data_IF_143575198787
#
_entry.id   IF_143575198787
#
_cell.length_a   1.000
_cell.length_b   1.000
_cell.length_c   1.000
_cell.angle_alpha   90.00
_cell.angle_beta   90.00
_cell.angle_gamma   90.00
#
_symmetry.space_group_name_H-M   'P 1'
#
loop_
_entity.id
_entity.type
_entity.pdbx_description
1 polymer ?
#
# COMPACT_ATOMS: atom_id res chain seq x y z
N UNK A 1 -11.22 -25.30 42.49
CA UNK A 1 -10.77 -25.13 43.70
C UNK A 1 -9.25 -24.36 43.47
N UNK A 2 -8.28 -23.77 44.49
CA UNK A 2 -7.71 -22.81 44.58
C UNK A 2 -6.33 -24.09 45.49
N UNK A 3 -5.20 -23.27 45.28
CA UNK A 3 -4.43 -23.84 46.23
C UNK A 3 -2.71 -22.89 45.79
N UNK A 4 -2.28 -22.83 47.28
CA UNK A 4 -1.60 -21.95 47.08
C UNK A 4 -0.19 -22.32 46.10
N UNK A 5 0.16 -21.50 45.61
CA UNK A 5 1.66 -21.78 44.64
C UNK A 5 2.51 -20.56 45.03
N UNK A 6 3.91 -21.74 45.60
CA UNK A 6 4.89 -21.31 46.01
C UNK A 6 6.02 -20.39 44.69
N UNK A 7 6.17 -19.50 44.61
CA UNK A 7 6.83 -18.79 43.56
C UNK A 7 8.02 -18.58 43.61
N UNK A 8 9.04 -18.91 44.99
CA UNK A 8 10.34 -19.78 45.18
C UNK A 8 10.60 -20.73 44.92
N UNK A 9 10.00 -22.05 45.16
CA UNK A 9 9.86 -23.65 44.15
C UNK A 9 9.24 -23.70 42.93
N UNK A 10 8.71 -22.76 42.60
CA UNK A 10 7.76 -23.59 41.43
C UNK A 10 6.61 -24.08 41.52
N UNK A 11 6.46 -24.26 42.75
CA UNK A 11 5.09 -25.47 43.35
C UNK A 11 3.75 -25.21 44.01
N UNK A 12 3.03 -25.76 43.40
CA UNK A 12 1.81 -25.79 43.94
C UNK A 12 2.25 -26.50 45.95
N UNK A 13 2.06 -26.01 46.98
CA UNK A 13 1.78 -25.90 48.45
C UNK A 13 0.48 -26.03 48.95
N UNK A 14 1.06 -27.02 50.08
CA UNK A 14 -0.50 -26.77 50.46
C UNK A 14 -1.82 -27.75 50.17
N UNK A 15 -3.08 -28.06 50.83
CA UNK A 15 -4.04 -28.66 50.63
C UNK A 15 -4.82 -27.61 49.41
N UNK A 16 -5.48 -28.11 48.69
CA UNK A 16 -6.31 -27.48 48.18
C UNK A 16 -8.19 -27.24 48.60
N UNK A 17 -8.40 -25.99 48.72
CA UNK A 17 -9.77 -25.17 49.04
C UNK A 17 -10.63 -25.64 47.58
N UNK A 18 -11.72 -25.82 48.00
CA UNK A 18 -13.24 -24.95 46.94
C UNK A 18 -13.35 -23.73 47.67
N UNK A 19 -13.53 -22.85 46.43
CA UNK A 19 -14.23 -21.52 46.77
C UNK A 19 -14.82 -21.36 46.21
N UNK A 20 -16.25 -21.21 46.29
CA UNK A 20 -17.26 -20.63 45.21
C UNK A 20 -17.25 -19.24 44.85
N UNK A 21 -16.82 -19.20 43.57
CA UNK A 21 -17.02 -18.00 42.99
C UNK A 21 -17.89 -17.74 41.75
N UNK A 22 -18.45 -17.32 40.77
CA UNK A 22 -18.81 -16.33 39.52
C UNK A 22 -18.28 -15.90 38.78
N UNK A 23 -16.47 -15.19 39.10
CA UNK A 23 -15.51 -14.74 38.90
C UNK A 23 -14.59 -14.76 39.10
N UNK A 24 -13.62 -15.06 38.32
CA UNK A 24 -12.17 -15.01 38.84
C UNK A 24 -11.40 -13.79 37.81
N UNK A 25 -10.73 -12.36 39.07
CA UNK A 25 -10.06 -11.92 38.73
C UNK A 25 -8.40 -12.27 38.60
N UNK A 26 -7.79 -12.03 37.27
CA UNK A 26 -6.56 -12.91 37.38
C UNK A 26 -5.68 -11.27 36.94
N UNK A 27 -4.50 -11.18 37.27
CA UNK A 27 -3.59 -10.33 37.62
C UNK A 27 -2.27 -11.09 37.06
N UNK A 28 -1.80 -11.21 36.09
CA UNK A 28 -0.31 -11.47 35.40
C UNK A 28 0.94 -10.54 35.63
N UNK A 29 0.73 -9.33 35.37
CA UNK A 29 1.31 -8.15 35.30
C UNK A 29 1.20 -7.60 33.93
N UNK A 30 2.45 -6.87 33.54
CA UNK A 30 2.03 -6.04 32.78
C UNK A 30 2.56 -6.38 31.41
N UNK A 31 2.55 -5.95 30.41
CA UNK A 31 2.86 -5.76 29.09
C UNK A 31 2.64 -4.14 28.59
N UNK A 32 3.58 -3.37 28.39
CA UNK A 32 3.70 -2.18 27.65
C UNK A 32 3.83 -2.39 26.24
N UNK A 33 2.51 -1.53 25.87
CA UNK A 33 2.30 -1.32 24.41
C UNK A 33 3.00 -0.47 23.60
N UNK A 34 4.30 -1.29 23.18
CA UNK A 34 4.97 -0.82 22.05
C UNK A 34 4.99 -0.95 20.54
N UNK A 35 4.18 -1.35 20.36
CA UNK A 35 3.37 -1.67 18.84
C UNK A 35 4.10 -0.64 18.03
N UNK A 36 3.55 0.64 18.38
CA UNK A 36 3.90 1.40 17.17
C UNK A 36 5.64 2.15 17.54
N UNK A 37 6.19 2.52 18.35
CA UNK A 37 7.27 2.15 18.70
C UNK A 37 8.36 1.12 17.67
N UNK A 38 8.05 0.23 17.68
CA UNK A 38 8.94 -1.35 17.50
C UNK A 38 8.20 -0.93 15.62
N UNK A 39 7.24 -0.28 15.33
CA UNK A 39 6.73 -0.55 13.87
C UNK A 39 7.58 0.47 13.25
N UNK A 40 8.09 1.67 14.06
CA UNK A 40 9.00 2.77 13.75
C UNK A 40 10.31 2.20 13.52
N UNK A 41 10.57 0.55 13.33
CA UNK A 41 11.74 0.06 12.48
C UNK A 41 13.13 -0.80 14.04
N UNK A 42 12.61 -0.02 15.02
CA UNK A 42 13.66 -0.42 16.49
C UNK A 42 13.36 -1.38 17.11
N UNK A 43 14.05 -1.94 17.50
CA UNK A 43 13.79 -3.21 18.22
C UNK A 43 13.55 -3.08 19.96
N UNK A 44 12.47 -3.86 20.34
CA UNK A 44 12.10 -3.54 21.66
C UNK A 44 13.56 -4.22 22.87
N UNK A 45 13.55 -3.59 23.80
CA UNK A 45 14.85 -3.70 24.88
C UNK A 45 14.07 -4.44 26.20
N UNK A 46 14.46 -5.56 26.78
CA UNK A 46 14.25 -6.59 27.50
C UNK A 46 14.50 -5.64 29.38
N UNK A 47 13.46 -5.58 29.19
CA UNK A 47 13.67 -4.99 31.44
C UNK A 47 13.83 -5.95 32.21
N UNK A 48 14.60 -6.23 32.77
CA UNK A 48 14.68 -7.40 33.53
C UNK A 48 13.95 -6.78 35.40
N UNK A 49 13.91 -5.46 35.45
CA UNK A 49 13.29 -5.09 36.87
C UNK A 49 11.87 -5.35 36.56
N UNK A 50 11.63 -4.78 35.51
CA UNK A 50 9.85 -5.00 35.05
C UNK A 50 9.30 -6.30 34.83
N UNK A 51 10.32 -7.07 33.94
CA UNK A 51 9.67 -8.71 33.75
C UNK A 51 8.89 -8.29 32.39
N UNK A 52 9.56 -7.11 31.69
CA UNK A 52 8.52 -6.86 30.49
C UNK A 52 9.63 -6.09 29.62
N UNK A 53 9.12 -6.02 27.76
CA UNK A 53 10.01 -5.59 26.79
C UNK A 53 9.36 -4.13 27.23
N UNK A 54 10.17 -3.57 27.01
CA UNK A 54 10.44 -1.94 26.62
C UNK A 54 10.14 -1.10 25.41
N UNK A 55 9.94 -0.20 24.67
CA UNK A 55 9.75 0.31 23.44
C UNK A 55 11.48 0.69 23.44
N UNK A 56 11.79 0.11 21.93
CA UNK A 56 13.44 0.64 21.77
C UNK A 56 13.61 2.50 22.11
N UNK A 57 14.87 2.74 21.98
CA UNK A 57 15.48 4.27 21.47
C UNK A 57 15.11 4.69 20.81
N UNK A 58 14.71 5.85 20.79
CA UNK A 58 13.80 6.70 19.69
C UNK A 58 14.70 6.43 18.35
N UNK A 59 14.68 5.93 17.04
CA UNK A 59 15.04 6.54 16.10
C UNK A 59 14.67 7.26 15.10
N UNK A 60 13.43 7.70 15.22
CA UNK A 60 12.43 8.80 14.57
C UNK A 60 11.87 9.66 16.13
N UNK A 61 11.06 10.59 15.39
CA UNK A 61 10.53 11.50 16.02
C UNK A 61 9.24 11.55 16.56
N UNK A 62 9.63 10.45 17.47
CA UNK A 62 8.27 9.84 18.73
C UNK A 62 9.07 10.00 20.41
N UNK A 63 8.35 10.66 21.08
CA UNK A 63 8.63 10.87 22.39
C UNK A 63 7.34 9.36 23.60
N UNK A 64 8.55 8.98 23.92
CA UNK A 64 7.25 7.81 25.10
C UNK A 64 6.87 8.62 26.41
N UNK A 65 5.90 7.87 26.67
CA UNK A 65 5.85 8.32 28.08
C UNK A 65 4.81 7.23 29.38
N UNK A 66 4.49 7.16 30.73
CA UNK A 66 3.65 6.16 31.47
C UNK A 66 3.99 4.72 31.03
N UNK A 67 3.39 4.13 31.84
CA UNK A 67 3.09 2.46 31.24
C UNK A 67 3.68 2.04 29.66
N UNK A 68 3.53 3.03 28.96
CA UNK A 68 4.37 2.59 27.69
C UNK A 68 6.00 2.40 27.80
N UNK A 69 6.93 3.04 28.82
CA UNK A 69 8.43 3.40 29.08
C UNK A 69 8.18 2.32 29.99
N UNK A 70 7.21 1.79 30.97
CA UNK A 70 7.04 0.44 31.69
C UNK A 70 7.32 1.83 33.14
N UNK A 71 7.01 2.65 33.25
CA UNK A 71 6.11 3.30 34.80
C UNK A 71 4.83 3.09 34.77
N UNK A 72 4.86 2.17 35.80
CA UNK A 72 3.48 1.63 35.88
C UNK A 72 2.53 2.62 36.68
N UNK A 73 3.10 3.46 37.49
CA UNK A 73 2.24 4.67 38.79
C UNK A 73 1.48 5.73 38.19
N UNK A 74 1.06 5.73 38.45
CA UNK A 74 0.16 7.37 37.90
C UNK A 74 0.87 8.40 37.65
N UNK A 75 1.61 8.57 39.29
CA UNK A 75 3.02 9.81 39.43
C UNK A 75 3.77 9.90 38.34
N UNK A 76 4.74 8.57 37.99
CA UNK A 76 5.20 8.75 37.24
C UNK A 76 5.00 8.98 35.84
N UNK A 77 3.38 8.24 35.08
CA UNK A 77 3.02 8.76 34.17
C UNK A 77 2.64 9.81 34.03
N UNK A 78 2.15 10.89 34.79
CA UNK A 78 1.97 12.39 35.24
C UNK A 78 3.35 12.81 34.74
N UNK A 79 4.21 12.82 35.14
CA UNK A 79 5.59 13.56 35.30
C UNK A 79 6.15 12.86 33.91
N UNK A 80 6.15 12.34 33.49
CA UNK A 80 6.83 11.86 32.33
C UNK A 80 6.00 12.46 30.82
N UNK A 81 4.48 12.22 30.83
CA UNK A 81 3.70 12.77 29.87
C UNK A 81 3.79 14.29 30.25
N UNK A 82 3.78 14.79 31.04
CA UNK A 82 4.42 16.25 31.04
C UNK A 82 6.06 16.51 30.30
N UNK A 83 6.98 16.21 30.72
CA UNK A 83 8.16 16.21 30.51
C UNK A 83 8.09 16.11 28.79
N UNK A 84 7.36 14.71 28.11
CA UNK A 84 7.56 14.52 27.03
C UNK A 84 6.52 15.37 26.37
N UNK A 85 5.73 16.06 26.69
CA UNK A 85 4.82 17.16 26.48
C UNK A 85 5.47 18.54 25.93
N UNK A 86 6.14 18.80 26.76
CA UNK A 86 7.27 20.02 27.01
C UNK A 86 8.02 19.83 26.17
N UNK A 87 8.89 18.46 25.89
CA UNK A 87 9.78 18.39 25.00
C UNK A 87 9.32 18.79 23.19
N UNK A 88 8.11 17.81 22.97
CA UNK A 88 6.89 18.05 21.84
C UNK A 88 6.95 19.39 21.35
N UNK A 89 6.43 19.91 22.49
CA UNK A 89 6.57 21.56 21.88
C UNK A 89 7.67 22.93 21.85
N UNK A 90 8.85 21.68 22.23
CA UNK A 90 10.00 22.72 22.28
C UNK A 90 9.77 24.16 23.29
N UNK A 91 9.52 23.57 24.46
CA UNK A 91 10.55 23.94 25.72
C UNK A 91 10.35 25.23 26.46
N UNK A 92 9.29 25.65 26.13
CA UNK A 92 8.68 27.48 26.56
C UNK A 92 8.08 27.77 27.85
N UNK A 93 7.35 26.27 28.24
CA UNK A 93 6.28 26.57 29.45
C UNK A 93 6.76 26.73 30.82
N UNK A 94 5.84 27.80 31.28
CA UNK A 94 6.33 27.64 32.99
C UNK A 94 5.57 26.82 33.68
N UNK A 95 6.79 25.94 34.75
CA UNK A 95 6.20 24.50 35.05
C UNK A 95 5.05 24.78 36.21
N UNK A 96 4.01 24.73 35.72
CA UNK A 96 2.97 24.01 36.73
C UNK A 96 2.92 23.29 38.13
N UNK A 97 2.59 23.47 39.09
CA UNK A 97 2.55 21.99 40.10
C UNK A 97 2.01 20.72 39.75
N UNK A 98 2.34 19.49 39.65
CA UNK A 98 1.99 18.37 39.28
C UNK A 98 0.84 18.06 40.26
N UNK A 99 -0.24 17.69 39.88
CA UNK A 99 -1.21 17.18 40.58
C UNK A 99 -0.66 16.08 42.01
N UNK A 100 -1.40 15.89 42.96
CA UNK A 100 -0.88 15.37 44.09
C UNK A 100 -1.88 13.78 43.89
N UNK A 101 -1.37 12.86 43.77
CA UNK A 101 -2.07 12.04 43.62
C UNK A 101 -1.59 10.35 44.36
N UNK A 102 -2.87 9.84 45.50
CA UNK A 102 -2.56 8.60 46.04
C UNK A 102 -1.44 7.53 45.30
N UNK A 103 -0.68 7.00 46.18
CA UNK A 103 -0.09 5.98 46.03
C UNK A 103 -0.97 4.44 45.93
N UNK A 104 -0.39 3.77 44.18
CA UNK A 104 -1.45 2.93 44.11
C UNK A 104 -0.88 1.86 45.16
N UNK A 105 -1.84 0.92 45.73
CA UNK A 105 -1.59 -0.47 47.27
C UNK A 105 -0.93 -1.29 46.09
N UNK A 106 0.10 -2.07 46.85
CA UNK A 106 0.64 -3.33 46.32
C UNK A 106 1.63 -2.68 45.78
N UNK A 107 2.26 -4.01 44.95
CA UNK A 107 3.69 -3.97 44.22
C UNK A 107 3.22 -3.17 42.98
N UNK A 108 4.01 -2.09 42.82
CA UNK A 108 4.14 -1.31 41.19
C UNK A 108 4.79 -2.66 40.23
N UNK A 109 5.31 -3.75 40.16
CA UNK A 109 6.31 -4.36 40.11
C UNK A 109 5.62 -5.82 40.08
N UNK A 110 4.50 -6.24 39.66
CA UNK A 110 4.65 -7.65 40.34
C UNK A 110 5.03 -9.10 39.74
N UNK A 111 6.24 -9.53 39.87
CA UNK A 111 6.40 -10.52 39.38
C UNK A 111 5.80 -11.74 38.20
N UNK A 112 5.95 -11.52 37.43
CA UNK A 112 4.79 -12.40 36.37
C UNK A 112 5.22 -13.88 36.46
N UNK A 113 3.89 -14.44 36.29
CA UNK A 113 3.81 -15.90 36.58
C UNK A 113 3.18 -16.83 35.24
N UNK A 114 3.99 -16.87 34.32
CA UNK A 114 3.88 -17.48 32.98
C UNK A 114 3.04 -18.94 33.27
N UNK A 115 3.51 -19.79 33.73
CA UNK A 115 2.90 -21.11 33.96
C UNK A 115 2.32 -21.42 35.52
N UNK A 116 1.58 -22.02 35.90
CA UNK A 116 1.26 -22.51 36.84
C UNK A 116 1.53 -24.32 36.51
N UNK A 117 1.76 -24.87 36.79
CA UNK A 117 1.56 -26.73 36.21
C UNK A 117 0.52 -27.24 37.27
N UNK A 118 -0.68 -27.53 36.79
CA UNK A 118 -1.68 -28.22 37.25
C UNK A 118 -2.61 -29.30 36.59
N UNK A 119 -2.98 -29.88 37.52
CA UNK A 119 -4.34 -30.61 36.36
C UNK A 119 -5.36 -30.23 35.87
N UNK A 120 -5.15 -30.30 34.34
CA UNK A 120 -5.68 -29.43 33.31
C UNK A 120 -5.30 -28.48 32.69
N UNK A 121 -5.71 -27.69 31.28
CA UNK A 121 -5.31 -27.15 30.61
C UNK A 121 -5.07 -25.78 31.13
N UNK A 122 -3.60 -25.55 30.36
CA UNK A 122 -2.85 -24.28 30.40
C UNK A 122 -3.37 -23.35 29.70
N UNK A 123 -3.84 -22.94 29.35
CA UNK A 123 -4.64 -21.77 28.01
C UNK A 123 -3.42 -20.80 28.01
N UNK A 124 -2.61 -20.38 26.55
CA UNK A 124 -1.89 -19.29 26.74
C UNK A 124 -2.03 -18.64 25.32
N UNK A 125 -3.13 -19.00 24.48
CA UNK A 125 -3.55 -18.31 23.43
C UNK A 125 -5.66 -18.76 23.39
N UNK A 126 -6.05 -17.89 23.85
CA UNK A 126 -7.64 -18.11 24.23
C UNK A 126 -8.78 -18.23 22.57
N UNK A 127 -8.19 -16.93 21.98
CA UNK A 127 -9.17 -17.24 21.36
C UNK A 127 -8.75 -18.26 19.79
N UNK A 128 -7.81 -19.34 19.78
CA UNK A 128 -6.74 -20.24 19.11
C UNK A 128 -7.01 -21.24 19.51
N UNK A 129 -6.98 -21.28 21.26
CA UNK A 129 -7.61 -22.88 21.59
C UNK A 129 -5.95 -23.17 21.97
N UNK A 130 -5.02 -22.57 22.09
CA UNK A 130 -3.44 -22.87 22.46
C UNK A 130 -2.94 -22.83 23.64
N UNK A 131 -2.64 -24.13 24.08
CA UNK A 131 -1.82 -24.45 25.61
C UNK A 131 -1.29 -24.65 25.14
N UNK A 132 -0.29 -24.89 26.89
CA UNK A 132 0.95 -24.41 27.02
C UNK A 132 1.95 -25.86 26.71
N UNK A 133 0.64 -27.78 26.65
CA UNK A 133 1.29 -28.27 25.76
C UNK A 133 1.24 -28.45 24.47
N UNK A 134 1.11 -27.28 23.68
CA UNK A 134 1.26 -27.15 22.64
C UNK A 134 2.39 -26.59 21.63
N UNK A 135 2.86 -25.60 23.07
CA UNK A 135 4.10 -25.16 23.02
C UNK A 135 5.21 -26.33 23.29
N UNK A 136 4.88 -27.30 24.49
CA UNK A 136 5.71 -28.24 24.60
C UNK A 136 5.76 -29.48 22.97
N UNK A 137 5.00 -29.32 22.86
CA UNK A 137 4.66 -30.36 21.74
C UNK A 137 5.33 -29.86 20.45
N UNK A 138 5.76 -28.36 19.92
CA UNK A 138 6.24 -27.39 18.73
C UNK A 138 7.79 -27.96 19.27
N UNK A 139 8.04 -27.33 20.50
CA UNK A 139 9.39 -27.61 20.96
C UNK A 139 9.93 -29.40 20.70
N UNK A 140 9.52 -30.59 21.24
CA UNK A 140 9.35 -31.72 20.82
C UNK A 140 9.73 -32.39 19.20
N UNK A 141 9.01 -31.37 18.34
CA UNK A 141 9.45 -31.86 16.97
C UNK A 141 10.06 -30.97 16.55
N UNK A 142 11.11 -29.67 17.35
CA UNK A 142 11.92 -29.78 16.74
C UNK A 142 11.71 -28.16 16.62
N UNK A 143 10.88 -27.53 16.83
CA UNK A 143 10.60 -25.74 16.14
C UNK A 143 11.47 -25.01 17.24
N UNK A 144 12.43 -24.43 17.79
CA UNK A 144 13.15 -23.63 18.61
C UNK A 144 12.81 -22.03 18.21
N UNK A 145 12.71 -21.68 17.19
CA UNK A 145 11.98 -20.41 16.84
C UNK A 145 10.63 -19.98 17.05
N UNK A 146 10.69 -18.55 17.66
CA UNK A 146 9.67 -18.07 18.33
C UNK A 146 8.52 -17.61 16.83
N UNK A 147 8.99 -17.59 15.45
CA UNK A 147 8.73 -17.67 14.41
C UNK A 147 8.14 -18.95 13.93
N UNK A 148 8.76 -19.96 14.29
CA UNK A 148 8.02 -21.35 14.18
C UNK A 148 7.31 -21.72 14.93
N UNK A 149 6.86 -21.68 16.57
CA UNK A 149 6.56 -21.82 17.27
C UNK A 149 4.74 -20.58 16.80
N UNK A 150 5.10 -19.95 16.66
CA UNK A 150 3.69 -19.31 15.80
C UNK A 150 3.21 -19.75 14.95
N UNK A 151 3.75 -20.32 13.61
CA UNK A 151 3.10 -20.96 12.89
C UNK A 151 3.16 -22.36 12.77
N UNK A 152 3.46 -23.07 13.57
CA UNK A 152 3.28 -24.37 14.33
C UNK A 152 1.08 -24.35 14.84
N UNK A 153 1.78 -23.45 15.97
CA UNK A 153 0.14 -23.45 16.71
C UNK A 153 -0.60 -22.79 16.37
N UNK A 154 -0.45 -21.61 15.53
CA UNK A 154 -1.09 -20.24 15.23
C UNK A 154 -1.13 -19.51 16.60
N UNK A 155 -0.88 -19.57 17.26
CA UNK A 155 -0.45 -18.53 18.46
C UNK A 155 -0.23 -17.15 18.08
N UNK A 156 -1.11 -16.04 18.61
CA UNK A 156 -0.68 -14.70 18.07
C UNK A 156 -1.09 -14.38 16.94
N UNK A 157 -1.79 -15.50 15.94
CA UNK A 157 -2.28 -14.91 14.88
C UNK A 157 -3.73 -14.97 14.73
N UNK A 158 -4.53 -14.90 16.14
CA UNK A 158 -5.95 -14.43 16.14
C UNK A 158 -6.22 -12.76 16.00
N UNK A 159 -7.29 -12.49 16.15
CA UNK A 159 -7.98 -11.35 15.44
C UNK A 159 -7.27 -10.36 16.67
N UNK A 160 -6.75 -10.18 17.38
CA UNK A 160 -5.95 -9.93 19.10
C UNK A 160 -4.87 -9.79 18.82
N UNK A 161 -3.98 -10.51 17.85
CA UNK A 161 -2.88 -10.05 17.71
C UNK A 161 -1.67 -10.72 18.32
N UNK A 162 -2.41 -11.67 19.57
CA UNK A 162 -1.46 -11.92 20.58
C UNK A 162 -1.05 -10.95 21.66
N UNK A 163 -1.67 -10.24 22.03
CA UNK A 163 -1.61 -8.81 22.81
C UNK A 163 -2.26 -9.34 24.29
N UNK A 164 -1.82 -11.05 24.53
CA UNK A 164 -2.73 -11.18 25.77
C UNK A 164 -1.63 -12.58 25.52
N UNK A 165 -1.32 -13.04 24.33
CA UNK A 165 -0.67 -14.14 24.44
C UNK A 165 0.59 -14.47 24.07
N UNK A 166 0.89 -13.59 23.32
CA UNK A 166 2.36 -13.96 22.50
C UNK A 166 3.87 -13.73 23.74
N UNK A 167 3.66 -12.91 25.09
CA UNK A 167 4.67 -12.87 26.19
C UNK A 167 4.66 -14.24 26.88
N UNK A 168 3.12 -14.89 27.18
CA UNK A 168 3.40 -15.88 28.30
C UNK A 168 4.07 -17.34 27.10
N UNK A 169 3.72 -17.35 26.14
CA UNK A 169 4.38 -18.60 25.48
C UNK A 169 5.77 -18.24 25.01
N UNK A 170 5.97 -17.04 24.82
CA UNK A 170 7.49 -16.54 24.72
C UNK A 170 8.37 -16.75 26.14
N UNK A 171 7.85 -16.69 27.03
CA UNK A 171 8.61 -17.34 28.38
C UNK A 171 8.72 -18.79 28.69
N UNK A 172 7.44 -19.63 28.30
CA UNK A 172 7.13 -20.81 27.94
C UNK A 172 8.47 -21.39 27.20
N UNK A 173 8.43 -20.98 26.32
CA UNK A 173 9.69 -21.63 24.86
C UNK A 173 11.37 -20.82 25.19
N UNK A 174 11.32 -19.87 26.43
CA UNK A 174 13.04 -19.61 26.81
C UNK A 174 12.96 -20.50 28.13
N UNK A 175 12.18 -21.10 28.84
CA UNK A 175 12.18 -21.88 29.85
C UNK A 175 12.36 -23.36 29.16
N UNK A 176 11.86 -23.71 28.10
CA UNK A 176 11.91 -25.14 27.56
C UNK A 176 13.50 -25.04 26.76
N UNK A 177 13.78 -24.13 26.03
CA UNK A 177 15.15 -24.03 25.26
C UNK A 177 16.19 -23.67 26.84
N UNK A 178 15.94 -23.50 27.57
CA UNK A 178 16.96 -22.94 28.74
C UNK A 178 17.74 -22.11 28.68
N UNK A 179 17.16 -20.79 27.41
CA UNK A 179 17.73 -19.42 27.33
C UNK A 179 16.74 -18.75 28.22
N UNK A 180 16.96 -17.49 28.04
CA UNK A 180 16.61 -16.11 28.31
C UNK A 180 15.57 -15.19 27.36
N UNK A 181 14.94 -14.76 28.00
CA UNK A 181 13.31 -14.59 27.03
C UNK A 181 13.88 -13.09 25.97
N UNK A 182 15.17 -12.70 26.32
CA UNK A 182 15.33 -11.82 25.13
C UNK A 182 16.09 -12.60 23.82
N UNK A 183 17.24 -13.63 24.48
CA UNK A 183 18.06 -14.48 23.40
C UNK A 183 16.65 -15.68 22.37
N UNK A 184 15.20 -15.61 23.17
CA UNK A 184 14.28 -16.44 22.16
C UNK A 184 13.62 -15.69 21.16
N UNK A 185 13.71 -13.97 21.23
CA UNK A 185 13.30 -13.42 20.30
C UNK A 185 11.61 -12.53 20.50
N UNK A 186 11.63 -11.71 20.36
CA UNK A 186 10.22 -11.33 19.93
C UNK A 186 9.72 -11.00 18.81
N UNK A 187 8.53 -11.49 18.56
CA UNK A 187 7.94 -11.60 16.97
C UNK A 187 7.83 -10.43 16.87
N UNK A 188 8.00 -9.84 15.43
CA UNK A 188 7.85 -8.70 14.40
C UNK A 188 6.50 -8.18 15.24
N UNK A 189 6.41 -6.76 15.19
CA UNK A 189 5.15 -5.64 15.42
C UNK A 189 4.43 -5.40 13.75
N UNK A 190 3.74 -5.74 13.44
CA UNK A 190 3.37 -5.12 12.16
C UNK A 190 2.17 -4.06 12.43
N UNK A 191 1.92 -2.93 11.24
CA UNK A 191 0.45 -2.54 11.25
C UNK A 191 -0.47 -3.62 10.64
N UNK A 192 -1.66 -3.25 10.77
CA UNK A 192 -2.47 -1.85 11.66
C UNK A 192 -2.10 -2.73 13.02
N UNK A 193 -2.31 -1.97 14.24
CA UNK A 193 -2.51 -1.86 15.82
C UNK A 193 -3.75 -2.95 16.05
N UNK A 194 -4.61 -2.77 14.92
CA UNK A 194 -6.00 -3.50 15.46
C UNK A 194 -6.57 -3.61 13.97
N UNK A 195 -7.44 -4.16 13.52
CA UNK A 195 -8.26 -4.19 12.24
C UNK A 195 -8.98 -3.35 11.70
N UNK A 196 -8.77 -2.80 10.34
CA UNK A 196 -9.00 -2.03 9.97
C UNK A 196 -9.96 -2.24 8.79
N UNK A 197 -11.20 -2.03 8.93
CA UNK A 197 -12.23 -2.30 7.86
C UNK A 197 -11.45 -1.91 6.31
N UNK A 198 -11.97 -2.85 5.31
CA UNK A 198 -11.08 -2.52 3.77
C UNK A 198 -11.70 -1.25 3.40
N UNK A 199 -12.90 -0.82 3.36
CA UNK A 199 -13.83 -0.25 2.81
C UNK A 199 -13.29 1.61 3.17
N UNK A 200 -12.83 1.55 5.17
CA UNK A 200 -12.10 2.49 5.15
C UNK A 200 -10.89 3.01 4.59
N UNK A 201 -10.05 1.80 4.09
CA UNK A 201 -8.92 1.82 3.46
C UNK A 201 -9.08 2.20 1.84
N UNK A 202 -9.98 1.73 1.34
CA UNK A 202 -10.48 2.27 0.00
C UNK A 202 -11.06 3.95 0.14
N UNK A 203 -11.29 4.31 0.91
CA UNK A 203 -11.87 5.73 1.17
C UNK A 203 -13.49 5.92 -0.09
N UNK A 204 -13.05 6.86 -0.97
CA UNK A 204 -13.59 7.65 -2.16
C UNK A 204 -13.04 6.44 -3.27
N UNK A 205 -12.36 5.60 -3.26
CA UNK A 205 -11.94 5.47 -4.65
C UNK A 205 -12.96 4.25 -5.05
N UNK A 206 -14.34 4.26 -4.98
CA UNK A 206 -15.52 3.26 -5.68
C UNK A 206 -16.43 3.63 -6.75
N UNK A 207 -16.72 3.03 -7.60
CA UNK A 207 -17.44 3.08 -8.83
C UNK A 207 -16.72 3.98 -10.02
N UNK A 208 -17.70 4.88 -10.26
CA UNK A 208 -16.61 5.84 -11.09
C UNK A 208 -15.55 6.95 -10.62
N UNK A 209 -15.34 6.41 -9.52
CA UNK A 209 -14.54 7.40 -8.39
C UNK A 209 -13.20 6.76 -8.39
N UNK A 210 -13.37 5.27 -8.58
CA UNK A 210 -11.80 4.38 -8.54
C UNK A 210 -10.83 4.45 -9.54
N UNK A 211 -11.47 5.35 -10.69
CA UNK A 211 -10.04 6.02 -11.72
C UNK A 211 -10.85 7.06 -12.42
N UNK A 212 -10.13 8.08 -12.92
CA UNK A 212 -10.83 9.11 -13.51
C UNK A 212 -11.33 8.77 -15.17
N UNK A 213 -12.46 9.20 -15.52
CA UNK A 213 -12.83 8.59 -16.97
C UNK A 213 -12.73 10.00 -18.03
N UNK A 214 -12.21 9.83 -19.12
CA UNK A 214 -11.94 11.05 -19.65
C UNK A 214 -12.77 11.10 -20.88
N UNK A 215 -13.64 12.16 -21.51
CA UNK A 215 -14.73 12.25 -21.93
C UNK A 215 -13.92 13.51 -23.36
N UNK A 216 -14.25 13.10 -24.88
CA UNK A 216 -14.30 13.58 -25.67
C UNK A 216 -15.02 14.88 -25.55
N UNK A 217 -14.53 16.33 -26.46
CA UNK A 217 -15.60 17.14 -26.82
C UNK A 217 -16.90 16.61 -27.68
N UNK A 218 -16.95 15.26 -27.83
CA UNK A 218 -17.95 14.63 -29.02
C UNK A 218 -18.77 14.02 -28.22
N UNK A 219 -18.20 13.98 -26.86
CA UNK A 219 -18.56 12.98 -26.24
C UNK A 219 -20.39 13.02 -25.73
N UNK A 220 -20.81 14.20 -25.27
CA UNK A 220 -22.46 13.81 -25.55
C UNK A 220 -23.39 13.82 -26.73
N UNK A 221 -22.68 14.05 -27.86
CA UNK A 221 -22.78 14.07 -29.07
C UNK A 221 -23.14 12.08 -29.36
N UNK A 222 -22.23 11.51 -29.04
CA UNK A 222 -22.04 10.30 -29.07
C UNK A 222 -23.09 9.12 -28.01
N UNK A 223 -23.43 10.06 -27.43
CA UNK A 223 -24.25 9.41 -25.92
C UNK A 223 -25.71 9.39 -26.68
N UNK A 224 -25.71 10.55 -27.20
CA UNK A 224 -27.22 11.14 -28.08
C UNK A 224 -27.84 9.93 -29.40
N UNK A 225 -26.64 10.09 -29.96
CA UNK A 225 -26.98 9.06 -30.99
C UNK A 225 -26.39 7.59 -31.12
N UNK A 226 -26.52 7.07 -29.36
CA UNK A 226 -26.93 5.45 -29.34
C UNK A 226 -25.26 4.81 -29.72
N UNK A 227 -24.35 5.72 -29.13
CA UNK A 227 -23.28 5.12 -29.29
C UNK A 227 -23.23 4.25 -27.78
N UNK A 228 -22.77 2.80 -28.26
CA UNK A 228 -22.28 2.02 -26.74
C UNK A 228 -20.73 2.31 -26.51
N UNK A 229 -20.27 2.58 -25.21
CA UNK A 229 -18.95 3.08 -24.88
C UNK A 229 -17.85 2.37 -24.47
N UNK A 230 -16.94 1.95 -25.11
CA UNK A 230 -15.86 1.24 -24.43
C UNK A 230 -14.72 2.11 -23.96
N UNK A 231 -14.26 1.92 -22.70
CA UNK A 231 -13.59 2.35 -21.98
C UNK A 231 -12.38 1.95 -22.81
N UNK A 232 -11.38 2.55 -23.48
CA UNK A 232 -9.64 2.37 -23.57
C UNK A 232 -8.86 3.72 -23.37
N UNK A 233 -8.12 2.81 -21.86
CA UNK A 233 -7.32 3.38 -20.90
C UNK A 233 -8.17 3.90 -19.83
N UNK A 234 -8.19 5.40 -19.54
CA UNK A 234 -9.26 6.33 -18.99
C UNK A 234 -9.93 7.22 -19.88
N UNK A 235 -10.13 6.94 -21.31
CA UNK A 235 -10.90 7.21 -22.33
C UNK A 235 -12.32 6.87 -22.34
N UNK A 236 -12.98 7.17 -22.22
CA UNK A 236 -14.47 6.94 -22.72
C UNK A 236 -14.72 6.61 -24.48
N UNK A 237 -14.25 5.61 -25.43
CA UNK A 237 -14.81 5.77 -26.95
C UNK A 237 -16.10 5.04 -27.13
N UNK A 238 -16.44 5.42 -27.93
CA UNK A 238 -17.41 5.02 -29.10
C UNK A 238 -16.95 3.55 -30.00
N UNK A 239 -17.75 2.36 -29.81
CA UNK A 239 -17.38 0.98 -29.74
C UNK A 239 -17.88 0.74 -30.70
N UNK A 240 -19.17 0.92 -30.86
CA UNK A 240 -20.02 0.76 -32.10
C UNK A 240 -21.54 1.78 -31.78
N UNK A 241 -22.43 2.15 -33.01
CA UNK A 241 -23.67 2.85 -32.59
C UNK A 241 -24.78 1.74 -32.79
N UNK A 242 -25.79 1.65 -32.11
CA UNK A 242 -26.78 0.42 -31.85
C UNK A 242 -27.61 0.84 -33.10
N UNK A 243 -27.76 1.78 -33.80
CA UNK A 243 -28.73 1.72 -34.76
C UNK A 243 -28.12 1.34 -36.10
N UNK A 244 -26.66 0.67 -36.36
CA UNK A 244 -25.90 -0.17 -37.20
C UNK A 244 -26.53 -1.75 -36.80
N UNK A 245 -26.46 -2.13 -35.79
CA UNK A 245 -26.89 -3.40 -35.47
C UNK A 245 -27.35 -3.51 -33.98
N UNK A 246 -28.07 -5.23 -33.65
CA UNK A 246 -28.21 -5.14 -32.21
C UNK A 246 -27.01 -5.52 -31.13
N UNK A 247 -25.80 -5.85 -31.67
CA UNK A 247 -25.00 -6.13 -31.19
C UNK A 247 -23.08 -5.76 -32.13
N UNK A 248 -22.25 -5.72 -31.10
CA UNK A 248 -20.94 -5.35 -32.09
C UNK A 248 -20.79 -5.95 -33.14
N UNK A 249 -20.95 -7.43 -32.95
CA UNK A 249 -20.75 -8.33 -34.78
C UNK A 249 -21.99 -7.93 -36.02
N UNK A 250 -23.24 -7.10 -35.42
CA UNK A 250 -23.76 -7.15 -36.62
C UNK A 250 -23.10 -5.08 -36.85
N UNK A 251 -22.80 -4.55 -36.31
CA UNK A 251 -22.69 -3.53 -36.17
C UNK A 251 -21.66 -3.01 -36.89
N UNK A 252 -20.19 -3.36 -36.58
CA UNK A 252 -19.46 -3.45 -37.41
C UNK A 252 -19.15 -3.93 -38.58
N UNK A 253 -19.84 -4.82 -39.35
CA UNK A 253 -20.14 -5.26 -40.57
C UNK A 253 -20.98 -4.34 -41.67
N UNK A 254 -22.12 -3.52 -40.59
CA UNK A 254 -22.75 -2.58 -41.35
C UNK A 254 -21.99 -1.51 -41.28
N UNK A 255 -21.16 -1.46 -40.69
CA UNK A 255 -20.34 0.33 -40.15
C UNK A 255 -19.37 0.28 -41.35
N UNK A 256 -18.42 -0.54 -41.40
CA UNK A 256 -17.41 -1.18 -42.93
C UNK A 256 -18.33 -0.86 -43.53
N UNK A 257 -19.03 -1.74 -44.45
CA UNK A 257 -19.71 -2.04 -45.50
C UNK A 257 -20.20 -0.10 -46.18
N UNK A 258 -20.90 0.27 -44.69
CA UNK A 258 -21.04 2.14 -45.27
C UNK A 258 -20.10 3.01 -45.87
N UNK A 259 -18.70 2.93 -44.35
CA UNK A 259 -17.25 3.44 -44.52
C UNK A 259 -16.78 3.22 -46.10
N UNK A 260 -16.90 1.59 -46.63
CA UNK A 260 -16.25 1.70 -47.83
C UNK A 260 -17.26 1.89 -49.32
N UNK A 261 -18.62 1.73 -49.18
CA UNK A 261 -19.40 2.22 -50.31
C UNK A 261 -19.76 3.66 -50.59
N UNK A 262 -19.89 4.37 -49.23
CA UNK A 262 -19.95 5.89 -48.96
C UNK A 262 -18.72 6.76 -48.31
N UNK A 263 -19.00 6.88 -46.71
CA UNK A 263 -18.61 7.57 -45.85
C UNK A 263 -18.64 7.24 -44.48
N UNK A 264 -17.74 7.27 -43.51
CA UNK A 264 -17.61 7.22 -42.27
C UNK A 264 -16.80 8.51 -41.71
N UNK A 265 -17.96 8.29 -40.07
CA UNK A 265 -16.96 9.43 -39.65
C UNK A 265 -16.50 8.53 -38.47
N UNK A 266 -15.28 8.71 -38.11
CA UNK A 266 -14.81 8.89 -36.23
C UNK A 266 -13.88 9.17 -35.71
N UNK A 267 -14.92 9.35 -34.06
CA UNK A 267 -13.94 10.95 -33.29
C UNK A 267 -12.24 9.57 -32.97
N UNK A 268 -11.38 10.06 -33.30
CA UNK A 268 -10.02 9.88 -33.07
C UNK A 268 -9.06 11.03 -32.02
N UNK A 269 -10.23 11.83 -31.63
CA UNK A 269 -9.68 12.66 -30.64
C UNK A 269 -8.66 12.17 -29.61
N UNK A 270 -8.82 10.90 -29.18
CA UNK A 270 -8.11 10.61 -28.08
C UNK A 270 -6.43 9.54 -28.07
N UNK A 271 -6.20 10.14 -29.66
CA UNK A 271 -4.85 9.60 -29.72
C UNK A 271 -3.91 10.89 -29.28
N UNK A 272 -2.70 10.18 -29.02
CA UNK A 272 -1.75 10.65 -28.62
C UNK A 272 -1.47 12.10 -29.48
N UNK A 273 -1.17 13.15 -28.90
CA UNK A 273 -0.61 13.53 -29.91
C UNK A 273 0.73 15.46 -29.44
N UNK A 274 1.76 14.92 -29.66
CA UNK A 274 2.74 15.96 -29.35
C UNK A 274 3.73 17.03 -30.89
N UNK A 275 4.02 17.77 -30.12
CA UNK A 275 4.45 19.38 -30.57
C UNK A 275 5.83 18.73 -30.59
N UNK A 276 6.29 18.50 -31.82
CA UNK A 276 8.38 18.43 -31.34
C UNK A 276 8.85 19.84 -32.47
N UNK A 277 9.69 20.93 -31.40
CA UNK A 277 9.81 21.79 -32.51
C UNK A 277 11.25 22.11 -31.93
N UNK A 278 12.35 22.60 -32.97
CA UNK A 278 13.17 22.65 -32.59
C UNK A 278 14.42 21.98 -34.19
N UNK A 279 15.34 22.77 -33.65
CA UNK A 279 16.51 22.64 -35.16
C UNK A 279 16.85 21.06 -35.21
N UNK A 280 17.61 19.84 -33.65
CA UNK A 280 17.32 18.85 -34.13
C UNK A 280 16.16 17.76 -33.88
N UNK A 281 15.24 18.72 -34.16
CA UNK A 281 13.57 17.46 -34.12
C UNK A 281 13.90 16.77 -35.42
N UNK A 282 14.59 16.86 -36.21
CA UNK A 282 14.50 15.82 -37.44
C UNK A 282 15.64 14.68 -36.79
N UNK A 283 16.46 14.97 -36.15
CA UNK A 283 17.71 13.98 -35.79
C UNK A 283 16.84 13.07 -34.63
N UNK A 284 16.20 13.99 -33.73
CA UNK A 284 15.42 13.00 -32.50
C UNK A 284 14.65 12.00 -33.15
N UNK A 285 13.83 12.75 -34.03
CA UNK A 285 12.57 11.60 -34.91
C UNK A 285 13.66 10.57 -34.92
N UNK A 286 14.62 10.50 -35.60
CA UNK A 286 15.01 9.32 -36.76
C UNK A 286 16.02 8.71 -35.53
N UNK A 287 16.20 9.39 -33.98
CA UNK A 287 16.47 8.02 -32.98
C UNK A 287 15.35 7.50 -32.23
N UNK A 288 14.03 8.13 -32.35
CA UNK A 288 12.70 7.51 -31.58
C UNK A 288 12.03 6.41 -32.06
N UNK A 289 12.18 6.68 -33.67
CA UNK A 289 11.31 5.92 -34.82
C UNK A 289 12.51 4.85 -35.71
N UNK A 290 12.27 3.64 -36.46
CA UNK A 290 12.81 2.50 -36.62
C UNK A 290 12.83 3.23 -38.28
N UNK A 291 12.30 3.92 -38.61
CA UNK A 291 12.41 4.22 -39.88
C UNK A 291 12.48 5.97 -39.47
N UNK A 292 13.23 6.25 -40.86
CA UNK A 292 13.94 7.88 -40.69
C UNK A 292 12.45 8.82 -40.97
N UNK A 293 13.00 10.03 -40.69
CA UNK A 293 12.32 11.18 -40.84
C UNK A 293 12.55 12.69 -41.04
N UNK A 294 14.18 12.27 -41.21
CA UNK A 294 14.87 13.82 -41.81
C UNK A 294 14.72 14.12 -43.34
N UNK A 295 14.52 13.10 -44.30
CA UNK A 295 13.77 13.97 -45.47
C UNK A 295 12.65 13.73 -45.83
N UNK A 296 11.76 13.66 -44.65
CA UNK A 296 10.41 13.93 -44.77
C UNK A 296 10.09 15.40 -45.48
N UNK A 297 9.06 15.67 -46.74
CA UNK A 297 9.48 17.33 -47.26
C UNK A 297 7.94 17.76 -45.90
N UNK A 298 8.60 19.08 -45.85
CA UNK A 298 7.30 19.95 -45.18
C UNK A 298 5.59 19.46 -46.05
N UNK A 299 4.70 19.63 -45.23
CA UNK A 299 3.43 19.25 -45.40
C UNK A 299 3.01 17.74 -45.83
N UNK A 300 4.10 17.00 -45.58
CA UNK A 300 4.03 15.66 -45.73
C UNK A 300 3.95 14.83 -44.39
N UNK A 301 3.14 13.25 -44.11
CA UNK A 301 3.11 12.80 -42.98
C UNK A 301 4.23 11.17 -43.26
N UNK A 302 4.59 10.74 -42.19
CA UNK A 302 4.55 9.35 -42.57
C UNK A 302 4.45 8.54 -41.05
N UNK A 303 3.59 7.29 -41.37
CA UNK A 303 4.13 6.59 -40.33
C UNK A 303 5.49 5.86 -39.93
N UNK A 304 5.65 5.93 -38.43
CA UNK A 304 6.70 4.97 -38.26
C UNK A 304 6.20 4.05 -36.88
N UNK A 305 7.65 3.45 -36.34
CA UNK A 305 6.77 2.60 -35.06
C UNK A 305 8.26 2.84 -34.04
N UNK A 306 7.69 2.98 -33.00
CA UNK A 306 8.85 3.29 -31.39
C UNK A 306 8.83 2.20 -31.46
N UNK A 307 10.62 1.91 -31.13
CA UNK A 307 10.84 0.67 -30.26
C UNK A 307 11.44 0.65 -29.06
N UNK A 308 11.24 -0.47 -28.07
CA UNK A 308 12.09 -0.42 -26.76
C UNK A 308 14.01 -0.84 -27.28
N UNK A 309 14.47 -0.71 -26.26
CA UNK A 309 15.87 -0.34 -26.48
C UNK A 309 15.71 -2.32 -26.61
N UNK A 310 15.25 -3.11 -26.05
CA UNK A 310 14.96 -4.55 -26.66
C UNK A 310 14.68 -5.33 -28.20
N UNK A 311 14.43 -4.18 -28.72
CA UNK A 311 14.13 -4.00 -30.57
C UNK A 311 12.41 -4.29 -30.67
N UNK A 312 11.64 -4.41 -29.45
CA UNK A 312 10.21 -4.82 -29.09
C UNK A 312 9.40 -3.82 -29.36
N UNK A 313 7.96 -3.54 -30.13
CA UNK A 313 7.21 -2.47 -30.59
C UNK A 313 7.02 -1.64 -29.12
N UNK A 314 7.30 -0.36 -28.97
CA UNK A 314 6.63 0.33 -27.91
C UNK A 314 5.69 0.88 -28.16
N UNK A 315 5.10 1.60 -29.13
CA UNK A 315 3.85 2.32 -29.80
C UNK A 315 4.01 2.66 -31.21
N UNK A 316 3.59 3.42 -31.86
CA UNK A 316 3.03 3.54 -33.37
C UNK A 316 2.93 4.77 -33.85
N UNK A 317 3.00 5.40 -34.73
CA UNK A 317 1.96 6.44 -35.54
C UNK A 317 2.47 7.24 -36.59
N UNK A 318 1.35 7.99 -36.83
CA UNK A 318 2.25 9.14 -38.04
C UNK A 318 2.32 10.51 -37.20
N UNK A 319 3.63 10.97 -38.14
CA UNK A 319 3.70 12.35 -37.66
C UNK A 319 3.75 12.83 -38.93
N UNK A 320 4.08 14.33 -38.75
CA UNK A 320 3.34 14.94 -40.17
C UNK A 320 4.48 16.31 -39.74
N UNK A 321 5.03 16.60 -40.90
CA UNK A 321 6.41 17.57 -40.86
C UNK A 321 5.88 18.94 -41.00
N UNK A 322 5.02 19.69 -40.41
CA UNK A 322 4.22 21.13 -40.18
C UNK A 322 5.23 22.52 -40.86
N UNK A 323 6.57 22.46 -40.17
CA UNK A 323 7.83 23.34 -40.83
C UNK A 323 8.99 22.58 -41.21
N UNK A 324 9.97 23.67 -41.18
CA UNK A 324 11.23 22.60 -41.49
C UNK A 324 11.57 22.33 -40.04
N UNK A 325 12.09 23.05 -38.90
CA UNK A 325 11.77 22.33 -37.73
C UNK A 325 10.66 22.36 -36.75
N UNK A 326 9.68 21.64 -37.16
CA UNK A 326 8.38 21.50 -36.33
C UNK A 326 7.66 20.22 -37.39
N UNK A 327 7.61 18.96 -36.28
CA UNK A 327 6.33 18.08 -36.36
C UNK A 327 5.37 17.77 -35.35
N UNK A 328 4.21 17.49 -35.84
CA UNK A 328 3.15 16.85 -35.23
C UNK A 328 3.37 15.25 -35.30
N UNK A 329 3.73 14.76 -34.02
CA UNK A 329 3.47 13.18 -33.31
C UNK A 329 2.29 13.43 -33.24
N UNK A 330 1.58 11.62 -33.83
CA UNK A 330 0.29 11.43 -33.32
C UNK A 330 1.17 9.51 -32.77
N UNK A 331 0.50 9.12 -31.65
CA UNK A 331 0.86 8.01 -30.77
C UNK A 331 -0.71 7.51 -30.80
N UNK A 332 -0.45 6.41 -30.28
CA UNK A 332 -1.73 5.08 -29.90
C UNK A 332 -2.70 6.12 -28.47
N UNK A 333 -3.89 5.36 -28.57
CA UNK A 333 -4.50 6.49 -27.02
C UNK A 333 -3.96 5.87 -26.07
N UNK A 334 -3.61 4.73 -25.74
CA UNK A 334 -3.39 4.04 -24.70
C UNK A 334 -1.92 4.73 -24.13
N UNK A 335 -0.83 4.97 -24.85
CA UNK A 335 0.59 5.25 -24.17
C UNK A 335 0.92 6.48 -25.04
N UNK A 336 -0.57 7.81 -25.09
CA UNK A 336 -0.33 9.06 -24.90
C UNK A 336 1.47 9.76 -24.28
N UNK A 337 1.00 9.08 -22.80
CA UNK A 337 1.60 9.79 -21.98
C UNK A 337 3.11 8.95 -21.90
N UNK A 338 3.06 7.50 -21.55
CA UNK A 338 3.98 6.75 -22.04
C UNK A 338 5.08 7.26 -22.55
N UNK A 339 4.87 7.37 -23.52
CA UNK A 339 5.60 8.36 -24.85
C UNK A 339 5.94 9.47 -25.08
N UNK A 340 5.38 10.63 -24.17
CA UNK A 340 5.96 11.97 -23.97
C UNK A 340 6.86 11.43 -22.80
N UNK A 341 6.52 11.21 -21.56
CA UNK A 341 7.90 10.74 -20.91
C UNK A 341 9.01 10.51 -21.33
N UNK A 342 9.05 8.96 -22.28
CA UNK A 342 10.06 8.59 -23.03
C UNK A 342 10.70 9.66 -23.44
N UNK A 343 10.21 10.42 -24.43
CA UNK A 343 10.86 11.77 -25.37
C UNK A 343 11.78 12.22 -24.58
N UNK A 344 10.61 12.82 -23.42
CA UNK A 344 11.48 13.84 -22.26
C UNK A 344 12.87 13.07 -21.85
N UNK A 345 12.50 11.86 -20.87
CA UNK A 345 13.54 11.19 -20.51
C UNK A 345 14.86 11.30 -21.35
N UNK A 346 14.62 10.70 -22.12
CA UNK A 346 15.73 10.44 -23.42
C UNK A 346 16.65 12.32 -23.78
N UNK A 347 15.76 13.46 -23.29
CA UNK A 347 16.62 14.35 -23.63
C UNK A 347 17.04 14.54 -22.80
N UNK A 348 16.67 14.77 -21.24
CA UNK A 348 17.19 15.13 -19.93
C UNK A 348 18.35 13.88 -19.80
N UNK A 349 18.40 12.63 -19.99
CA UNK A 349 18.98 11.88 -19.48
C UNK A 349 20.26 11.29 -21.04
N UNK A 350 19.95 11.34 -21.95
CA UNK A 350 20.87 10.56 -23.32
C UNK A 350 21.13 11.60 -24.09
N UNK A 351 20.07 12.50 -24.38
CA UNK A 351 20.77 13.69 -25.30
C UNK A 351 20.58 15.20 -24.84
N UNK A 352 20.73 15.39 -23.66
CA UNK A 352 21.10 16.70 -23.44
C UNK A 352 20.85 17.86 -24.35
N UNK A 353 21.84 17.76 -25.05
CA UNK A 353 22.75 18.45 -26.26
C UNK A 353 22.13 18.69 -26.96
N UNK A 354 21.09 17.95 -27.37
CA UNK A 354 20.12 18.20 -28.33
C UNK A 354 19.04 19.60 -28.42
N UNK A 355 18.69 20.55 -29.44
CA UNK A 355 18.11 21.21 -28.96
C UNK A 355 16.59 21.48 -29.56
N UNK A 356 15.88 21.15 -28.98
CA UNK A 356 14.39 21.13 -29.41
C UNK A 356 13.39 21.04 -27.94
N UNK A 357 11.94 21.05 -28.19
CA UNK A 357 10.98 20.55 -27.26
C UNK A 357 9.94 19.44 -27.50
N UNK A 358 9.79 19.17 -27.05
CA UNK A 358 8.27 18.00 -26.81
C UNK A 358 7.10 18.63 -25.74
N UNK A 359 6.07 18.80 -26.41
CA UNK A 359 4.74 19.54 -25.63
C UNK A 359 3.38 18.58 -25.85
N UNK A 360 2.79 18.10 -24.95
CA UNK A 360 1.90 17.59 -25.38
C UNK A 360 0.44 18.36 -25.91
N UNK A 361 0.23 18.09 -26.77
CA UNK A 361 -0.97 18.97 -27.36
C UNK A 361 -1.87 17.91 -27.79
N UNK A 362 -2.16 17.40 -26.91
CA UNK A 362 -3.18 16.05 -26.98
C UNK A 362 -4.70 16.61 -26.66
N UNK A 363 -5.20 17.46 -25.52
CA UNK A 363 -5.76 17.81 -25.20
C UNK A 363 -6.74 19.13 -25.84
N UNK A 364 -5.28 19.59 -26.17
CA UNK A 364 -5.76 21.01 -27.33
C UNK A 364 -7.02 20.57 -28.43
N UNK A 365 -6.15 19.40 -29.29
CA UNK A 365 -6.85 19.22 -30.37
C UNK A 365 -8.38 18.01 -30.37
N UNK A 366 -9.09 18.34 -30.56
CA UNK A 366 -10.29 17.36 -31.28
C UNK A 366 -10.13 16.86 -32.19
N UNK A 367 -10.09 15.65 -32.74
CA UNK A 367 -9.94 15.29 -33.92
C UNK A 367 -11.22 14.38 -34.86
N UNK A 368 -11.10 14.18 -35.91
CA UNK A 368 -12.69 13.48 -36.63
C UNK A 368 -11.67 12.92 -38.29
N UNK A 369 -11.60 11.79 -38.05
CA UNK A 369 -11.33 10.73 -39.42
C UNK A 369 -12.59 10.79 -40.34
N UNK A 370 -12.52 11.19 -41.60
CA UNK A 370 -13.43 11.14 -42.57
C UNK A 370 -12.76 10.11 -43.77
N UNK A 371 -13.59 9.00 -43.63
CA UNK A 371 -12.85 7.67 -44.43
C UNK A 371 -14.18 7.59 -45.53
N UNK A 372 -13.58 6.97 -46.61
CA UNK A 372 -14.05 6.61 -47.78
C UNK A 372 -14.64 7.12 -48.80
N UNK A 373 -14.98 6.42 -49.67
CA UNK A 373 -14.72 7.19 -51.46
C UNK A 373 -15.53 8.09 -51.45
N UNK A 374 -16.42 8.87 -50.65
CA UNK A 374 -16.89 9.81 -50.93
C UNK A 374 -16.55 11.03 -49.89
N UNK A 375 -15.47 10.85 -49.24
CA UNK A 375 -15.23 11.45 -48.26
C UNK A 375 -14.33 12.72 -48.95
N UNK A 376 -14.25 12.88 -49.90
CA UNK A 376 -13.70 13.79 -50.64
C UNK A 376 -14.61 15.06 -51.08
N UNK A 377 -15.81 14.44 -51.28
CA UNK A 377 -17.27 15.36 -51.49
C UNK A 377 -17.74 15.87 -50.36
N UNK A 378 -16.96 15.59 -48.97
CA UNK A 378 -17.65 16.04 -47.99
C UNK A 378 -17.04 16.85 -47.36
N UNK A 379 -15.74 17.39 -47.63
CA UNK A 379 -14.58 18.14 -47.32
C UNK A 379 -14.57 19.19 -48.20
N UNK A 380 -14.58 19.09 -49.99
CA UNK A 380 -14.87 19.93 -50.59
C UNK A 380 -15.98 21.24 -50.21
#
# INVERSE_FOLDING_TARGET
KVQRFDMTNGALAGDARSIQADCLLMSGGWSPTIHLASQAGAKAEWNAARQAFLPPNATQRWIGAGAFTGSFSTAEAIAEGRAAGLSAAGGTGTPAALPVVEAAPGDPDPAPVFEIKADGKSFVDFQHDVTAEDVRLAHREGFISVEHLKRYTTLGMATDQGKTSNFPALAAMAALRNATIPETGATTFRPPYTPVAIGALAGRAIGHHFKPIRRTPMHEWHMANGAEMLEVGLWMRPYFYRQSGSDVNEAYVAEMRNVRQAAGLMDISTLGKIDVQGPDAAIFLDRIYANGFAKLPVGRARYGVMLRDDGIVFDDGTTTRLAENRFFMTTSTAKAADVLSRLEFLLDTAWPDLRLAVTSVSDEWAAMSVAGPKSRAILS
#
